data_IF_370969306931
#
_entry.id   IF_370969306931
#
_cell.length_a   1.000
_cell.length_b   1.000
_cell.length_c   1.000
_cell.angle_alpha   90.00
_cell.angle_beta   90.00
_cell.angle_gamma   90.00
#
_symmetry.space_group_name_H-M   'P 1'
#
loop_
_entity.id
_entity.type
_entity.pdbx_description
1 polymer ?
#
# COMPACT_ATOMS: atom_id res chain seq x y z
N UNK A 1 9.38 -14.00 9.91
CA UNK A 1 8.89 -14.46 8.61
C UNK A 1 7.35 -13.26 8.37
N UNK A 2 6.51 -13.60 9.60
CA UNK A 2 5.00 -12.64 9.53
C UNK A 2 5.47 -11.53 9.80
N UNK A 3 6.80 -10.80 10.80
CA UNK A 3 6.96 -9.50 11.04
C UNK A 3 7.30 -9.37 9.14
N UNK A 4 8.09 -9.52 8.32
CA UNK A 4 8.63 -9.35 7.09
C UNK A 4 7.78 -9.37 6.25
N UNK A 5 6.80 -9.80 5.90
CA UNK A 5 5.40 -10.21 5.03
C UNK A 5 4.72 -8.84 5.48
N UNK A 6 4.56 -8.37 7.27
CA UNK A 6 3.98 -7.06 7.14
C UNK A 6 4.66 -6.02 7.03
N UNK A 7 6.36 -6.13 6.88
CA UNK A 7 7.19 -4.94 6.35
C UNK A 7 6.92 -4.57 5.17
N UNK A 8 6.78 -5.82 4.57
CA UNK A 8 6.42 -5.72 2.60
C UNK A 8 5.15 -4.76 2.74
N UNK A 9 4.07 -5.61 3.21
CA UNK A 9 2.45 -4.82 3.34
C UNK A 9 2.56 -3.40 3.12
N UNK A 10 3.39 -3.21 4.15
CA UNK A 10 3.34 -1.38 3.98
C UNK A 10 3.92 -1.02 3.61
N UNK A 11 5.40 -1.52 3.06
CA UNK A 11 5.73 -0.89 1.90
C UNK A 11 5.67 -0.54 0.37
N UNK A 12 4.63 -1.51 0.66
CA UNK A 12 3.85 -1.36 -1.30
C UNK A 12 2.60 -0.57 -1.01
N UNK A 13 1.96 -0.61 0.03
CA UNK A 13 1.15 0.17 0.37
C UNK A 13 1.19 1.77 0.75
N UNK A 14 2.14 1.59 1.34
CA UNK A 14 1.85 3.39 1.50
C UNK A 14 2.51 3.91 0.28
N UNK A 15 2.30 3.90 -0.52
CA UNK A 15 2.05 4.16 -1.65
C UNK A 15 0.97 4.57 -2.15
N UNK A 16 -0.03 4.68 -1.55
CA UNK A 16 -1.25 4.96 -1.44
C UNK A 16 -1.44 6.45 -1.25
N UNK A 17 -0.77 6.65 -0.11
CA UNK A 17 -0.70 8.61 0.59
C UNK A 17 0.37 8.99 -0.19
N UNK A 18 0.73 8.90 -1.34
CA UNK A 18 1.15 9.67 -2.09
C UNK A 18 3.12 10.49 -1.23
N UNK A 19 2.81 11.79 -1.46
CA UNK A 19 4.39 12.11 -0.38
C UNK A 19 4.59 11.94 1.12
N UNK A 20 3.37 11.85 1.33
CA UNK A 20 2.92 11.06 3.04
C UNK A 20 3.78 9.83 3.18
N UNK A 21 3.38 8.78 2.21
CA UNK A 21 3.89 7.46 2.29
C UNK A 21 5.05 7.63 2.19
N UNK A 22 5.81 7.71 0.48
CA UNK A 22 6.83 7.78 -0.18
C UNK A 22 7.17 9.31 -0.74
N UNK A 23 7.98 9.95 -0.62
CA UNK A 23 9.11 11.15 -1.89
C UNK A 23 8.33 10.98 -3.33
N UNK A 24 8.88 9.71 -3.37
CA UNK A 24 9.08 8.71 -4.96
C UNK A 24 8.50 7.14 -4.85
N UNK A 25 7.42 6.96 -6.15
CA UNK A 25 7.35 5.83 -6.30
C UNK A 25 7.79 4.88 -6.66
N UNK A 26 8.15 3.82 -5.37
CA UNK A 26 9.55 3.09 -6.67
C UNK A 26 8.59 1.44 -6.21
N UNK A 27 9.33 0.67 -7.71
CA UNK A 27 8.70 -0.99 -7.84
C UNK A 27 8.81 -1.79 -6.99
N UNK A 28 8.44 -1.90 -6.29
CA UNK A 28 8.10 -3.06 -5.12
C UNK A 28 7.49 -4.28 -5.63
N UNK A 29 7.89 -5.12 -5.70
CA UNK A 29 7.26 -6.07 -6.28
C UNK A 29 7.22 -7.74 -5.61
N UNK A 30 6.42 -8.69 -5.51
CA UNK A 30 6.68 -9.64 -4.48
C UNK A 30 8.06 -10.86 -5.04
N UNK A 31 9.02 -10.46 -5.40
CA UNK A 31 10.39 -11.23 -5.37
C UNK A 31 11.22 -10.40 -4.85
N UNK A 32 11.20 -9.01 -4.25
CA UNK A 32 12.00 -8.50 -3.10
C UNK A 32 11.27 -9.41 -1.77
N UNK A 33 10.41 -9.41 -1.18
CA UNK A 33 9.96 -10.60 -0.47
C UNK A 33 10.38 -11.80 -0.17
N UNK A 34 9.95 -12.36 -1.48
CA UNK A 34 11.09 -13.97 -1.45
C UNK A 34 12.69 -13.85 -1.42
N UNK A 35 13.23 -13.15 -1.86
CA UNK A 35 14.46 -13.22 -1.88
C UNK A 35 14.96 -12.72 -0.16
N UNK A 36 14.21 -11.69 0.37
CA UNK A 36 14.48 -12.01 0.99
C UNK A 36 13.85 -12.33 2.65
N UNK A 37 13.28 -13.62 2.14
CA UNK A 37 12.50 -14.29 3.52
C UNK A 37 13.34 -15.41 3.06
N UNK A 38 14.32 -15.83 1.67
CA UNK A 38 15.15 -17.06 1.65
C UNK A 38 16.76 -16.77 1.82
N UNK A 39 16.71 -15.15 1.81
CA UNK A 39 18.24 -14.50 2.41
C UNK A 39 17.60 -14.89 4.71
N UNK A 40 16.54 -14.30 5.06
CA UNK A 40 16.09 -14.89 6.56
C UNK A 40 16.47 -16.30 6.78
N UNK A 41 15.89 -17.04 5.85
CA UNK A 41 16.19 -18.99 6.09
C UNK A 41 17.61 -18.64 6.40
N UNK A 42 18.13 -18.48 5.75
CA UNK A 42 19.79 -18.86 5.51
C UNK A 42 20.20 -18.36 6.45
N UNK A 43 19.97 -17.46 7.00
CA UNK A 43 20.70 -16.50 8.21
C UNK A 43 20.52 -16.95 9.24
N UNK A 44 19.52 -17.49 9.55
CA UNK A 44 18.61 -18.12 11.19
C UNK A 44 19.18 -19.53 10.77
N UNK A 45 19.38 -20.51 9.83
CA UNK A 45 19.29 -21.84 9.99
C UNK A 45 21.05 -21.87 9.99
N UNK A 46 21.94 -21.42 9.36
CA UNK A 46 23.42 -21.53 9.37
C UNK A 46 24.14 -20.93 10.95
N UNK A 47 23.15 -20.08 11.52
CA UNK A 47 23.83 -19.28 12.83
C UNK A 47 23.29 -19.78 14.27
N UNK A 48 24.37 -20.08 15.23
CA UNK A 48 23.20 -20.01 16.57
C UNK A 48 22.63 -19.23 17.25
N UNK A 49 22.82 -17.55 16.48
CA UNK A 49 22.38 -16.89 16.88
C UNK A 49 22.14 -16.06 15.81
N UNK A 50 20.86 -15.67 15.71
CA UNK A 50 20.26 -14.36 14.38
C UNK A 50 20.78 -12.78 14.52
N UNK A 51 21.61 -12.52 13.32
CA UNK A 51 22.59 -11.41 13.15
C UNK A 51 21.41 -9.83 12.52
N UNK A 52 20.42 -9.82 13.57
CA UNK A 52 19.48 -8.52 13.32
C UNK A 52 20.10 -7.47 12.42
N UNK A 53 21.24 -7.02 13.48
CA UNK A 53 21.91 -5.72 12.67
C UNK A 53 22.42 -6.00 11.09
N UNK A 54 22.49 -7.12 10.70
CA UNK A 54 23.31 -7.53 9.32
C UNK A 54 21.99 -7.98 8.70
N UNK A 55 21.15 -8.35 9.09
CA UNK A 55 19.40 -8.78 8.50
C UNK A 55 19.15 -6.99 8.05
N UNK A 56 18.97 -6.27 8.71
CA UNK A 56 18.70 -5.22 8.29
C UNK A 56 19.26 -4.14 7.26
N UNK A 57 20.95 -4.00 8.13
CA UNK A 57 21.42 -3.66 6.44
C UNK A 57 21.02 -4.41 5.25
N UNK A 58 21.28 -5.91 5.04
CA UNK A 58 21.13 -6.55 3.77
C UNK A 58 19.66 -6.13 3.26
N UNK A 59 18.40 -5.71 4.17
CA UNK A 59 17.24 -5.76 3.47
C UNK A 59 16.76 -4.16 3.49
N UNK A 60 17.73 -3.40 4.26
CA UNK A 60 17.68 -1.79 3.94
C UNK A 60 18.09 -1.11 3.11
N UNK A 61 19.74 -1.32 2.74
CA UNK A 61 20.61 -1.04 2.37
C UNK A 61 20.59 -1.86 0.81
N UNK A 62 19.95 -2.98 0.45
CA UNK A 62 20.76 -3.68 -0.34
C UNK A 62 19.87 -4.45 -1.34
N UNK A 63 18.54 -5.11 -0.54
CA UNK A 63 17.50 -5.30 -1.47
C UNK A 63 16.19 -4.33 -1.48
N UNK A 64 15.54 -3.80 -0.43
CA UNK A 64 14.70 -2.60 -0.44
C UNK A 64 15.37 -1.17 -0.95
N UNK A 65 16.48 -1.20 -0.13
CA UNK A 65 17.61 0.22 -0.53
C UNK A 65 17.78 0.15 -1.93
N UNK A 66 18.01 -0.41 -2.58
CA UNK A 66 18.43 -0.72 -3.86
C UNK A 66 17.55 -0.30 -4.67
N UNK A 67 16.32 -0.16 -4.61
CA UNK A 67 14.87 0.73 -5.35
C UNK A 67 15.13 2.47 -4.82
N UNK A 68 15.16 2.84 -4.19
CA UNK A 68 15.27 3.92 -2.97
C UNK A 68 16.26 5.02 -4.06
N UNK A 69 15.95 6.05 -4.07
CA UNK A 69 16.50 7.29 -4.66
C UNK A 69 16.52 8.49 -4.11
N UNK A 70 15.76 8.61 -3.10
CA UNK A 70 15.58 9.48 -1.82
C UNK A 70 15.91 9.23 -0.58
N UNK A 71 16.90 9.83 -0.02
CA UNK A 71 17.25 9.75 1.02
C UNK A 71 16.78 9.93 2.31
N UNK A 72 15.51 10.78 2.51
CA UNK A 72 14.81 10.73 3.70
C UNK A 72 13.84 9.35 3.21
N UNK A 73 13.50 8.80 1.91
CA UNK A 73 12.67 7.71 1.84
C UNK A 73 13.55 6.62 2.35
N UNK A 74 15.32 6.63 2.03
CA UNK A 74 15.97 5.43 2.66
C UNK A 74 16.09 5.72 4.06
N UNK A 75 15.98 6.68 4.91
CA UNK A 75 15.95 6.72 6.05
C UNK A 75 14.65 6.26 6.91
N UNK A 76 13.89 6.55 6.60
CA UNK A 76 11.99 6.10 6.51
C UNK A 76 12.18 4.45 6.51
N UNK A 77 12.42 3.85 5.21
CA UNK A 77 12.83 2.58 5.21
C UNK A 77 13.70 1.67 6.08
N UNK A 78 14.91 2.03 6.60
CA UNK A 78 15.64 1.88 7.69
C UNK A 78 14.95 2.02 8.91
N UNK A 79 14.16 3.15 9.50
CA UNK A 79 13.01 3.56 10.61
C UNK A 79 12.06 2.12 10.52
N UNK A 80 11.82 1.54 9.45
CA UNK A 80 10.40 0.34 9.66
C UNK A 80 11.20 -0.81 10.14
N UNK A 81 12.24 -1.46 9.34
CA UNK A 81 13.53 -1.97 9.63
C UNK A 81 13.73 -2.50 10.99
N UNK A 82 14.29 -1.38 11.45
CA UNK A 82 14.57 -1.07 13.08
C UNK A 82 13.34 -1.73 13.87
N UNK A 83 12.02 -1.33 13.08
CA UNK A 83 10.40 -1.88 13.90
C UNK A 83 10.45 -3.26 14.17
N UNK A 84 10.42 -3.92 12.81
CA UNK A 84 9.85 -4.55 12.08
C UNK A 84 10.53 -6.16 12.26
N UNK A 85 11.87 -5.83 12.39
CA UNK A 85 13.24 -6.72 12.44
C UNK A 85 13.60 -6.66 13.39
N UNK A 86 13.32 -7.41 14.54
CA UNK A 86 13.88 -6.99 15.77
C UNK A 86 13.94 -8.41 17.12
N UNK A 87 14.54 -8.59 17.65
CA UNK A 87 14.13 -10.17 18.65
C UNK A 87 12.76 -10.00 18.83
N UNK A 88 12.05 -9.54 19.35
CA UNK A 88 10.50 -9.27 19.93
C UNK A 88 9.51 -9.33 18.29
N UNK A 89 10.31 -9.39 17.29
CA UNK A 89 8.92 -10.34 16.43
C UNK A 89 9.07 -11.54 16.17
N UNK A 90 9.39 -12.58 17.02
CA UNK A 90 9.40 -13.89 16.93
C UNK A 90 8.17 -13.99 17.98
N UNK A 91 7.89 -13.49 19.09
CA UNK A 91 6.79 -13.77 19.94
C UNK A 91 5.64 -12.39 20.88
N UNK A 92 6.10 -11.19 20.83
CA UNK A 92 5.81 -9.92 21.34
C UNK A 92 6.02 -8.83 20.21
N UNK A 93 6.21 -8.72 19.49
CA UNK A 93 6.37 -7.47 18.72
C UNK A 93 4.87 -6.53 18.45
N UNK A 94 4.59 -6.01 19.06
CA UNK A 94 3.43 -4.67 18.57
C UNK A 94 3.73 -4.73 16.90
N UNK A 95 2.89 -4.84 16.09
CA UNK A 95 3.28 -4.59 14.31
C UNK A 95 2.58 -3.39 13.78
N UNK A 96 1.47 -2.60 15.00
CA UNK A 96 0.34 -1.78 14.83
C UNK A 96 0.16 -1.27 15.91
N UNK A 97 -0.95 -0.08 16.41
CA UNK A 97 -1.80 0.26 17.52
C UNK A 97 -2.71 -1.15 17.41
N UNK A 98 -2.85 -2.35 18.11
CA UNK A 98 -4.03 -2.97 18.44
C UNK A 98 -3.83 -4.31 17.60
N UNK A 99 -2.37 -4.45 16.75
CA UNK A 99 -1.98 -5.84 15.97
C UNK A 99 -1.18 -5.99 16.65
N UNK A 100 -0.89 -7.17 17.36
CA UNK A 100 0.29 -8.02 17.85
C UNK A 100 0.50 -9.34 16.62
N UNK A 101 1.87 -9.28 16.80
CA UNK A 101 2.41 -10.50 15.81
C UNK A 101 1.79 -11.60 15.94
N UNK A 102 1.32 -12.43 15.21
CA UNK A 102 -0.07 -13.59 15.65
C UNK A 102 1.45 -14.71 15.88
N UNK A 103 1.04 -15.96 16.67
CA UNK A 103 1.80 -16.80 17.09
C UNK A 103 2.28 -17.78 15.64
N UNK A 104 3.11 -18.42 15.75
CA UNK A 104 3.44 -19.21 14.61
C UNK A 104 2.19 -20.11 14.34
N UNK A 105 2.00 -20.37 13.49
CA UNK A 105 0.61 -21.39 12.96
C UNK A 105 0.65 -21.38 11.62
N UNK A 106 0.03 -22.54 11.09
CA UNK A 106 0.21 -22.98 9.65
C UNK A 106 -0.45 -21.82 8.40
N UNK A 107 -0.09 -21.99 7.28
CA UNK A 107 -0.15 -20.67 5.93
C UNK A 107 -1.82 -20.87 6.23
N UNK A 108 -2.73 -21.68 6.21
CA UNK A 108 -4.19 -21.69 6.16
C UNK A 108 -4.46 -21.16 7.60
N UNK A 109 -4.12 -21.01 8.54
CA UNK A 109 -4.64 -20.79 10.01
C UNK A 109 -4.54 -19.09 9.42
N UNK A 110 -3.45 -19.12 9.38
CA UNK A 110 -2.85 -16.98 9.06
C UNK A 110 -4.08 -16.23 8.02
N UNK A 111 -4.43 -17.42 6.89
CA UNK A 111 -4.97 -17.04 5.74
C UNK A 111 -6.94 -16.71 6.72
N UNK A 112 -6.74 -18.21 6.91
CA UNK A 112 -8.28 -17.77 7.89
C UNK A 112 -8.29 -16.65 9.06
N UNK A 113 -7.30 -16.60 9.68
CA UNK A 113 -7.32 -15.41 10.89
C UNK A 113 -7.21 -14.43 10.34
N UNK A 114 -6.32 -13.99 8.92
CA UNK A 114 -6.41 -12.52 8.00
C UNK A 114 -8.15 -12.29 7.47
N UNK A 115 -8.73 -13.02 7.04
CA UNK A 115 -10.35 -13.02 6.75
C UNK A 115 -11.18 -12.56 7.48
N UNK A 116 -10.73 -13.78 8.42
CA UNK A 116 -12.31 -13.94 9.00
C UNK A 116 -11.95 -13.60 10.51
N UNK A 117 -10.80 -12.69 11.06
CA UNK A 117 -10.18 -13.36 12.31
C UNK A 117 -11.09 -11.36 12.66
N UNK A 118 -11.65 -11.81 14.23
CA UNK A 118 -12.01 -10.39 14.58
C UNK A 118 -11.00 -9.48 14.78
N UNK A 119 -9.88 -9.90 15.69
CA UNK A 119 -8.72 -9.54 16.01
C UNK A 119 -7.62 -8.68 15.14
N UNK A 120 -8.14 -8.76 13.68
CA UNK A 120 -7.23 -8.10 12.80
C UNK A 120 -7.97 -6.58 12.44
N UNK A 121 -7.81 -5.72 12.90
CA UNK A 121 -8.13 -4.26 12.51
C UNK A 121 -8.84 -3.82 11.31
N UNK A 122 -9.27 -2.81 10.73
CA UNK A 122 -9.79 -3.00 9.80
C UNK A 122 -8.73 -1.92 8.92
N UNK A 123 -8.41 -1.52 7.68
CA UNK A 123 -6.88 -1.12 7.08
C UNK A 123 -7.28 0.51 7.67
N UNK A 124 -6.23 0.98 8.32
CA UNK A 124 -5.96 2.05 8.32
C UNK A 124 -4.81 3.25 8.63
N UNK A 125 -4.92 4.05 8.30
CA UNK A 125 -3.29 4.82 8.41
C UNK A 125 -2.33 4.70 9.56
N UNK A 126 -3.01 4.26 10.11
CA UNK A 126 -2.11 3.84 11.81
C UNK A 126 -1.41 2.45 11.74
N UNK A 127 -1.98 1.66 10.31
CA UNK A 127 -1.17 0.52 10.23
C UNK A 127 0.03 0.61 9.44
N UNK A 128 0.24 1.93 8.85
CA UNK A 128 0.97 1.87 7.87
C UNK A 128 1.98 3.33 9.03
N UNK A 129 1.83 3.40 9.66
CA UNK A 129 2.42 4.20 11.03
C UNK A 129 2.14 5.79 10.89
N UNK A 130 0.90 6.20 9.64
CA UNK A 130 0.89 7.52 9.15
C UNK A 130 -0.47 7.93 10.73
N UNK A 131 -0.72 8.98 10.84
CA UNK A 131 -1.80 9.44 11.10
C UNK A 131 -3.01 9.38 10.59
N UNK A 132 -4.26 9.56 11.18
CA UNK A 132 -5.22 9.42 10.41
C UNK A 132 -6.19 10.49 9.58
N UNK A 133 -5.20 11.33 9.85
CA UNK A 133 -5.36 12.68 9.41
C UNK A 133 -5.32 11.87 7.59
N UNK A 134 -3.89 11.59 7.65
CA UNK A 134 -3.36 10.88 6.41
C UNK A 134 -4.69 10.19 4.82
N UNK A 135 -5.99 9.63 5.47
CA UNK A 135 -6.62 9.40 5.26
C UNK A 135 -7.77 9.83 4.44
N UNK A 136 -7.71 11.33 5.07
CA UNK A 136 -8.93 12.67 4.53
C UNK A 136 -8.25 12.61 3.14
N UNK A 137 -7.21 12.95 2.67
CA UNK A 137 -6.35 13.12 1.10
C UNK A 137 -6.70 12.14 0.53
N UNK A 138 -6.04 11.04 1.08
CA UNK A 138 -6.23 9.67 0.10
C UNK A 138 -8.04 8.90 -0.07
N UNK A 139 -8.60 9.28 0.68
CA UNK A 139 -10.50 9.08 0.34
C UNK A 139 -10.92 10.57 -0.66
N UNK A 140 -10.43 11.97 -0.70
CA UNK A 140 -10.69 13.19 -1.62
C UNK A 140 -10.02 12.58 -2.87
N UNK A 141 -8.76 12.35 -2.73
CA UNK A 141 -8.18 12.06 -4.41
C UNK A 141 -8.61 10.70 -4.85
N UNK A 142 -9.63 9.52 -3.78
CA UNK A 142 -10.20 8.68 -4.70
C UNK A 142 -11.68 9.17 -5.32
N UNK A 143 -12.00 9.82 -4.38
CA UNK A 143 -13.74 10.82 -4.41
C UNK A 143 -13.66 11.34 -6.13
N UNK A 144 -12.26 12.21 -6.51
CA UNK A 144 -12.28 13.16 -7.46
C UNK A 144 -12.44 11.90 -8.23
N UNK A 145 -11.02 10.95 -8.44
CA UNK A 145 -11.16 9.71 -9.54
C UNK A 145 -12.28 9.29 -10.05
N UNK A 146 -13.47 8.93 -8.92
CA UNK A 146 -14.58 8.26 -9.50
C UNK A 146 -15.41 9.12 -10.03
N UNK A 147 -15.75 10.56 -8.90
CA UNK A 147 -16.21 11.56 -10.32
C UNK A 147 -16.42 12.19 -11.19
N UNK A 148 -14.43 11.82 -11.51
CA UNK A 148 -14.11 12.44 -13.29
C UNK A 148 -14.33 11.45 -14.00
N UNK A 149 -14.26 9.82 -13.54
CA UNK A 149 -14.57 8.63 -14.15
C UNK A 149 -16.23 8.48 -14.45
N UNK A 150 -17.03 8.59 -13.71
CA UNK A 150 -18.29 8.72 -13.87
C UNK A 150 -18.72 10.02 -14.79
N UNK A 151 -18.05 10.81 -14.88
CA UNK A 151 -19.05 12.21 -15.88
C UNK A 151 -18.03 11.56 -17.38
N UNK A 152 -17.07 11.11 -17.61
CA UNK A 152 -16.60 10.40 -18.65
C UNK A 152 -17.57 9.66 -19.14
N UNK A 153 -18.34 8.88 -18.30
CA UNK A 153 -19.00 7.84 -18.94
C UNK A 153 -20.52 8.29 -19.42
N UNK A 154 -20.64 9.55 -18.83
CA UNK A 154 -21.65 10.41 -19.19
C UNK A 154 -21.66 10.45 -20.82
N UNK A 155 -22.67 10.20 -21.40
CA UNK A 155 -23.26 10.19 -23.17
C UNK A 155 -23.31 11.81 -23.28
N UNK A 156 -22.06 12.36 -23.88
CA UNK A 156 -22.00 13.62 -24.32
C UNK A 156 -23.13 13.73 -25.52
N UNK A 157 -23.79 14.28 -24.92
CA UNK A 157 -24.91 14.85 -25.97
C UNK A 157 -24.36 15.85 -27.15
N UNK A 158 -24.65 15.75 -27.79
CA UNK A 158 -23.68 16.47 -29.18
C UNK A 158 -25.46 17.88 -29.47
N UNK A 159 -24.69 18.69 -28.96
CA UNK A 159 -25.39 19.74 -29.09
C UNK A 159 -25.77 20.16 -30.23
N UNK A 160 -26.45 19.34 -31.16
CA UNK A 160 -26.81 20.12 -32.72
C UNK A 160 -27.89 20.77 -32.34
N UNK A 161 -27.30 22.32 -32.47
CA UNK A 161 -28.19 23.43 -32.69
C UNK A 161 -29.72 23.47 -33.24
N UNK A 162 -30.56 23.56 -32.64
CA UNK A 162 -31.79 24.51 -33.83
C UNK A 162 -31.33 24.79 -35.11
N UNK A 163 -32.25 24.27 -36.02
CA UNK A 163 -32.39 25.07 -37.15
C UNK A 163 -33.79 25.21 -37.22
N UNK A 164 -34.96 25.38 -36.10
CA UNK A 164 -36.23 26.07 -36.30
C UNK A 164 -36.25 27.16 -37.41
N UNK A 165 -36.43 27.09 -38.63
CA UNK A 165 -36.56 27.96 -39.47
C UNK A 165 -38.70 27.95 -39.93
N UNK A 166 -39.02 28.43 -39.12
CA UNK A 166 -40.67 29.13 -39.60
C UNK A 166 -40.72 30.11 -40.25
N UNK A 167 -41.08 30.29 -41.59
CA UNK A 167 -41.40 31.15 -42.16
C UNK A 167 -42.57 30.79 -43.38
N UNK A 168 -43.61 31.31 -42.87
CA UNK A 168 -44.94 30.54 -43.88
C UNK A 168 -44.38 31.54 -45.11
N UNK A 169 -45.78 31.35 -45.85
CA UNK A 169 -45.91 31.69 -46.99
C UNK A 169 -47.32 31.43 -47.58
N UNK A 170 -48.16 32.11 -47.84
CA UNK A 170 -49.30 32.26 -47.89
C UNK A 170 -49.78 32.12 -49.38
N UNK A 171 -51.29 31.07 -49.31
CA UNK A 171 -51.68 31.33 -51.09
C UNK A 171 -51.59 30.83 -52.39
N UNK A 172 -52.22 29.73 -52.83
CA UNK A 172 -53.56 29.75 -53.30
C UNK A 172 -53.01 29.70 -55.30
N UNK A 173 -53.98 28.87 -56.06
CA UNK A 173 -54.65 28.89 -57.23
C UNK A 173 -53.35 27.94 -58.26
N UNK A 174 -53.78 27.32 -59.40
CA UNK A 174 -55.74 26.91 -59.26
C UNK A 174 -55.20 25.34 -59.68
#
# INVERSE_FOLDING_TARGET
MFSMCFFHAVVVERKKFGPLGWNRVYPYNAGDLTTCMEVAANYIEDRPKVPWEDLRYVFGEIMYGGHITDDWDRVLCMAYLRTFVVPECCDSLQLAPGLEVPAPMTYNEYMDWLINGEDFPQESPLLFGLHPNAEINYRTVQADVLFRTINELQPKQHGGGDMLSAQGSCAAKD
#
